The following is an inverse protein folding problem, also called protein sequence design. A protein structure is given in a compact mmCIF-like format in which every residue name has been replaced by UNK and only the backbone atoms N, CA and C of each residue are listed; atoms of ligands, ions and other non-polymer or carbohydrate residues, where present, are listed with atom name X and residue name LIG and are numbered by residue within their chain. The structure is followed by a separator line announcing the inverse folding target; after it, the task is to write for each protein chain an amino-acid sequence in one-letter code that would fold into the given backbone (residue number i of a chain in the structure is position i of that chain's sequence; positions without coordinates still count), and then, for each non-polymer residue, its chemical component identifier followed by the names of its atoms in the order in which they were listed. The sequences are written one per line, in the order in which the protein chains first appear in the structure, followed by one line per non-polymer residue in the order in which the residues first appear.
data_IF_574352523694
#
_entry.id   IF_574352523694
#
_cell.length_a   1.000
_cell.length_b   1.000
_cell.length_c   1.000
_cell.angle_alpha   90.00
_cell.angle_beta   90.00
_cell.angle_gamma   90.00
#
_symmetry.space_group_name_H-M   'P 1'
#
loop_
_entity.id
_entity.type
_entity.pdbx_description
1 polymer ?
#
# COMPACT_ATOMS: atom_id res chain seq x y z
N UNK A 1 -27.98 14.57 1.88
CA UNK A 1 -28.14 13.75 1.09
C UNK A 1 -27.03 13.09 1.59
N UNK A 2 -27.56 11.45 2.24
CA UNK A 2 -26.84 11.06 2.73
C UNK A 2 -25.42 10.07 1.86
N UNK A 3 -24.54 9.85 3.13
CA UNK A 3 -23.12 9.71 2.10
C UNK A 3 -23.46 8.20 1.08
N UNK A 4 -24.37 7.43 1.73
CA UNK A 4 -25.07 6.28 0.53
C UNK A 4 -25.87 7.04 -0.93
N UNK A 5 -26.44 8.06 -1.02
CA UNK A 5 -27.27 9.15 -1.92
C UNK A 5 -26.17 9.84 -2.68
N UNK A 6 -24.72 10.18 -1.79
CA UNK A 6 -23.86 10.92 -2.69
C UNK A 6 -23.48 9.85 -3.82
N UNK A 7 -22.79 8.55 -3.07
CA UNK A 7 -22.44 7.51 -4.18
C UNK A 7 -22.96 6.99 -5.19
N UNK A 8 -24.60 6.73 -4.66
CA UNK A 8 -25.26 6.31 -5.46
C UNK A 8 -25.80 7.70 -6.66
N UNK A 9 -25.69 8.87 -6.56
CA UNK A 9 -26.14 10.03 -7.43
C UNK A 9 -24.12 9.54 -8.24
N UNK A 10 -22.81 9.50 -7.95
CA UNK A 10 -22.10 9.51 -8.73
C UNK A 10 -22.34 8.16 -9.77
N UNK A 11 -22.47 7.12 -9.45
CA UNK A 11 -22.71 6.16 -10.03
C UNK A 11 -23.75 6.02 -10.99
N UNK A 12 -24.67 6.95 -11.05
CA UNK A 12 -25.47 7.66 -12.09
C UNK A 12 -24.46 8.25 -12.64
N UNK A 13 -23.96 9.39 -12.40
CA UNK A 13 -23.55 10.63 -13.43
C UNK A 13 -22.47 9.93 -14.03
N UNK A 14 -21.37 8.67 -13.40
CA UNK A 14 -20.04 8.22 -14.30
C UNK A 14 -20.90 7.02 -15.19
N UNK A 15 -21.83 6.58 -15.40
CA UNK A 15 -22.52 5.18 -16.12
C UNK A 15 -21.71 4.21 -15.04
N UNK A 16 -21.40 3.89 -14.09
CA UNK A 16 -20.67 3.09 -13.71
C UNK A 16 -21.74 1.76 -13.67
N UNK A 17 -20.75 0.31 -14.37
CA UNK A 17 -21.51 -0.78 -14.33
C UNK A 17 -21.00 -1.66 -13.23
N UNK A 18 -20.29 -1.40 -12.16
CA UNK A 18 -20.15 -2.37 -11.10
C UNK A 18 -19.36 -1.84 -10.18
N UNK A 19 -19.67 -2.19 -8.88
CA UNK A 19 -19.21 -1.84 -7.34
C UNK A 19 -18.37 -2.78 -7.22
N UNK A 20 -16.83 -2.44 -7.02
CA UNK A 20 -16.26 -3.49 -6.30
C UNK A 20 -15.26 -3.29 -4.58
N UNK A 21 -16.16 -3.93 -4.09
CA UNK A 21 -15.86 -3.91 -2.41
C UNK A 21 -14.13 -4.72 -2.25
N UNK A 22 -13.31 -3.79 -1.55
CA UNK A 22 -11.72 -3.68 -1.33
C UNK A 22 -11.66 -3.74 0.16
N UNK A 23 -10.93 -4.61 0.67
CA UNK A 23 -10.45 -4.98 2.03
C UNK A 23 -9.21 -5.55 2.07
N UNK A 24 -8.43 -5.58 3.20
CA UNK A 24 -7.24 -6.15 3.53
C UNK A 24 -7.10 -7.34 4.09
N UNK A 25 -6.76 -8.23 3.76
CA UNK A 25 -6.35 -9.63 4.66
C UNK A 25 -5.23 -9.30 5.36
N UNK A 26 -5.07 -10.79 6.44
CA UNK A 26 -4.12 -10.76 7.14
C UNK A 26 -2.60 -10.68 6.83
N UNK A 27 -2.49 -10.98 5.70
CA UNK A 27 -0.95 -10.88 4.72
C UNK A 27 -0.95 -9.29 4.48
N UNK A 28 -1.74 -8.67 4.36
CA UNK A 28 -1.84 -6.94 4.25
C UNK A 28 -1.96 -6.84 2.59
N UNK A 29 -2.54 -7.72 1.84
CA UNK A 29 -3.09 -8.01 0.76
C UNK A 29 -4.35 -7.38 0.10
N UNK A 30 -4.53 -6.76 -0.69
CA UNK A 30 -5.71 -6.04 -1.26
C UNK A 30 -6.71 -7.22 -1.52
N UNK A 31 -7.75 -7.23 -1.21
CA UNK A 31 -8.83 -8.31 -1.73
C UNK A 31 -10.02 -7.52 -2.23
N UNK A 32 -10.32 -8.31 -3.28
CA UNK A 32 -12.14 -7.62 -3.72
C UNK A 32 -13.37 -8.55 -3.95
N UNK A 33 -14.23 -7.57 -4.00
CA UNK A 33 -15.39 -8.59 -4.47
C UNK A 33 -16.28 -7.45 -5.31
N UNK A 34 -16.55 -8.13 -6.47
CA UNK A 34 -16.86 -7.43 -7.44
C UNK A 34 -18.85 -7.37 -7.83
N UNK A 35 -19.69 -6.53 -7.37
CA UNK A 35 -21.12 -6.73 -8.07
C UNK A 35 -21.23 -5.65 -8.67
N UNK A 36 -22.45 -6.45 -9.40
CA UNK A 36 -23.21 -6.00 -10.78
C UNK A 36 -24.14 -4.82 -9.87
N UNK A 37 -24.53 -3.70 -10.62
CA UNK A 37 -25.11 -2.23 -10.51
C UNK A 37 -26.73 -2.25 -9.92
N UNK A 38 -27.13 -3.71 -10.64
CA UNK A 38 -28.42 -3.95 -9.85
C UNK A 38 -28.57 -4.40 -8.69
N UNK A 39 -27.14 -4.81 -8.21
CA UNK A 39 -27.16 -5.10 -6.95
C UNK A 39 -26.96 -4.17 -5.73
N UNK A 40 -26.61 -2.97 -5.91
CA UNK A 40 -26.49 -1.97 -5.57
C UNK A 40 -27.23 -0.85 -5.25
N UNK A 41 -28.11 -0.83 -3.80
CA UNK A 41 -29.05 0.22 -3.54
C UNK A 41 -28.39 0.77 -2.36
N UNK A 42 -29.38 1.61 -1.47
CA UNK A 42 -29.11 2.23 -0.70
C UNK A 42 -29.50 1.23 0.63
N UNK A 43 -29.74 0.06 0.74
CA UNK A 43 -29.20 -0.50 1.57
C UNK A 43 -28.03 -1.89 1.49
N UNK A 44 -28.07 -2.38 0.07
CA UNK A 44 -26.38 -2.71 0.35
C UNK A 44 -25.32 -1.81 0.91
N UNK A 45 -25.23 -0.63 0.44
CA UNK A 45 -23.96 0.40 0.99
C UNK A 45 -24.04 0.62 2.67
N UNK A 46 -25.66 0.69 3.29
CA UNK A 46 -25.56 0.94 4.55
C UNK A 46 -25.34 -0.08 5.38
N UNK A 47 -25.57 -1.51 4.93
CA UNK A 47 -25.86 -2.24 5.91
C UNK A 47 -24.83 -3.40 5.28
N UNK A 48 -24.69 -3.46 4.07
CA UNK A 48 -23.33 -4.22 3.90
C UNK A 48 -23.62 -5.54 3.13
N UNK A 49 -22.97 -6.25 2.85
CA UNK A 49 -23.06 -7.60 1.42
C UNK A 49 -22.31 -8.81 2.65
N UNK A 50 -22.92 -9.71 2.23
CA UNK A 50 -22.28 -11.20 2.57
C UNK A 50 -21.30 -11.76 1.67
N UNK A 51 -20.03 -12.31 2.15
CA UNK A 51 -19.59 -13.36 1.31
C UNK A 51 -18.31 -14.00 2.40
N UNK A 52 -18.08 -15.47 1.86
CA UNK A 52 -17.13 -16.55 1.65
C UNK A 52 -16.00 -15.90 2.54
N UNK A 53 -15.56 -15.96 3.66
CA UNK A 53 -14.43 -15.90 4.21
C UNK A 53 -13.80 -16.96 4.55
N UNK A 54 -13.94 -17.95 4.03
CA UNK A 54 -13.32 -19.57 4.36
C UNK A 54 -11.93 -19.50 3.47
N UNK A 55 -12.16 -18.75 2.72
CA UNK A 55 -10.68 -19.45 1.79
C UNK A 55 -9.70 -18.16 2.11
N UNK A 56 -10.01 -17.80 3.36
CA UNK A 56 -9.15 -16.26 3.51
C UNK A 56 -7.70 -16.77 4.06
N UNK A 57 -6.50 -16.69 3.88
CA UNK A 57 -5.31 -17.82 4.64
C UNK A 57 -5.50 -17.03 6.27
N UNK A 58 -5.95 -17.88 6.88
CA UNK A 58 -5.77 -17.22 8.87
C UNK A 58 -7.44 -16.77 9.17
N UNK A 59 -8.27 -16.39 8.41
CA UNK A 59 -9.57 -16.25 9.12
C UNK A 59 -10.27 -17.22 9.53
N UNK A 60 -11.81 -17.20 8.81
CA UNK A 60 -12.69 -18.26 9.17
C UNK A 60 -12.26 -19.55 8.58
N UNK A 61 -12.86 -20.83 9.47
CA UNK A 61 -13.00 -21.91 8.99
C UNK A 61 -14.03 -22.48 8.13
N UNK A 62 -14.10 -23.62 7.68
CA UNK A 62 -15.45 -23.89 6.81
C UNK A 62 -16.59 -23.28 6.78
N UNK A 63 -16.99 -24.10 8.36
CA UNK A 63 -17.98 -24.22 9.42
C UNK A 63 -18.35 -23.09 9.84
N UNK A 64 -17.71 -21.76 10.01
CA UNK A 64 -18.01 -20.58 10.51
C UNK A 64 -17.76 -19.81 9.17
N UNK A 65 -18.27 -20.18 7.85
CA UNK A 65 -17.62 -19.14 6.83
C UNK A 65 -17.85 -17.55 6.48
N UNK A 66 -19.36 -17.22 6.79
CA UNK A 66 -19.99 -16.14 6.35
C UNK A 66 -19.33 -15.02 7.40
N UNK A 67 -18.95 -13.78 6.30
CA UNK A 67 -18.52 -12.49 7.08
C UNK A 67 -19.67 -11.49 6.36
N UNK A 68 -19.29 -10.40 7.03
CA UNK A 68 -20.27 -9.39 6.34
C UNK A 68 -18.46 -8.03 6.06
N UNK A 69 -19.07 -7.66 4.79
CA UNK A 69 -18.44 -6.71 3.93
C UNK A 69 -18.96 -5.35 4.44
N UNK A 70 -18.97 -4.22 5.11
CA UNK A 70 -19.21 -3.29 5.25
C UNK A 70 -18.78 -1.99 4.71
N UNK A 71 -19.03 -1.59 3.80
CA UNK A 71 -18.69 -0.56 2.94
C UNK A 71 -18.40 0.84 3.77
N UNK A 72 -17.22 1.58 3.60
CA UNK A 72 -17.04 2.95 3.99
C UNK A 72 -17.57 3.79 3.13
N UNK A 73 -18.51 3.99 3.54
CA UNK A 73 -19.49 5.32 3.26
C UNK A 73 -18.38 6.98 2.75
N UNK A 74 -17.13 6.79 3.67
CA UNK A 74 -16.50 8.15 3.44
C UNK A 74 -15.70 9.11 2.42
N UNK A 75 -15.51 7.78 1.46
CA UNK A 75 -15.01 7.87 0.27
C UNK A 75 -14.87 6.88 -0.83
N UNK A 76 -15.27 7.30 -2.26
CA UNK A 76 -15.26 6.27 -3.16
C UNK A 76 -13.97 6.70 -4.47
N UNK A 77 -14.20 5.64 -5.50
CA UNK A 77 -13.04 5.75 -6.55
C UNK A 77 -13.50 5.17 -7.56
N UNK A 78 -13.45 5.97 -8.62
CA UNK A 78 -13.18 4.96 -10.05
C UNK A 78 -12.50 4.48 -10.35
N UNK A 79 -12.20 3.09 -10.50
CA UNK A 79 -10.84 2.53 -10.79
C UNK A 79 -10.40 2.85 -12.38
N UNK A 80 -8.89 3.54 -12.54
CA UNK A 80 -8.60 4.04 -13.54
C UNK A 80 -7.95 2.49 -14.37
N UNK A 81 -7.97 1.32 -14.26
CA UNK A 81 -7.54 0.44 -15.29
C UNK A 81 -8.19 -0.37 -15.54
N UNK A 82 -9.64 -0.60 -14.76
CA UNK A 82 -10.43 -1.50 -15.67
C UNK A 82 -11.13 -0.85 -16.98
N UNK A 83 -11.44 -1.84 -17.51
CA UNK A 83 -12.31 -1.60 -18.73
C UNK A 83 -13.42 -1.00 -19.10
N UNK A 84 -14.04 -1.68 -18.35
CA UNK A 84 -15.76 -1.27 -17.66
C UNK A 84 -15.67 -0.39 -16.64
N UNK A 85 -16.42 0.72 -16.34
CA UNK A 85 -16.54 1.90 -15.41
C UNK A 85 -17.02 1.23 -14.18
N UNK A 86 -15.96 0.80 -12.97
CA UNK A 86 -16.26 0.14 -11.85
C UNK A 86 -15.85 1.46 -10.98
N UNK A 87 -16.42 1.67 -9.77
CA UNK A 87 -16.93 2.55 -8.37
C UNK A 87 -15.96 0.81 -7.51
N UNK A 88 -15.31 1.87 -7.03
CA UNK A 88 -14.64 1.06 -5.82
C UNK A 88 -15.18 1.59 -4.37
N UNK A 89 -14.98 1.10 -3.59
CA UNK A 89 -15.41 0.96 -1.96
C UNK A 89 -14.40 0.41 -1.14
N UNK A 90 -13.52 0.78 -0.07
CA UNK A 90 -13.44 0.29 1.04
C UNK A 90 -13.66 -0.28 1.78
N UNK A 91 -13.62 -1.52 2.73
CA UNK A 91 -14.77 -2.03 3.44
C UNK A 91 -14.00 -2.70 4.68
N UNK A 92 -14.54 -2.15 6.29
CA UNK A 92 -14.49 -2.92 6.94
C UNK A 92 -15.12 -4.53 6.82
N UNK A 93 -14.54 -5.20 7.92
CA UNK A 93 -15.00 -6.69 8.15
C UNK A 93 -15.36 -6.83 8.99
N UNK A 94 -16.90 -7.52 9.77
CA UNK A 94 -17.38 -8.12 10.77
C UNK A 94 -18.11 -9.06 10.98
N UNK A 95 -18.45 -9.38 12.12
CA UNK A 95 -19.08 -10.95 12.36
C UNK A 95 -20.38 -10.45 12.36
N UNK A 96 -21.21 -11.65 11.18
CA UNK A 96 -22.58 -10.91 11.07
C UNK A 96 -23.19 -11.59 11.71
N UNK A 97 -23.04 -11.86 12.92
CA UNK A 97 -24.08 -12.73 14.10
C UNK A 97 -24.51 -11.65 15.30
N UNK A 98 -23.02 -10.44 15.10
CA UNK A 98 -22.79 -9.72 16.16
C UNK A 98 -22.76 -8.08 15.69
N UNK A 99 -22.38 -7.98 14.60
CA UNK A 99 -22.23 -6.96 13.71
C UNK A 99 -20.63 -6.35 14.37
N UNK A 100 -20.18 -6.75 15.21
CA UNK A 100 -18.59 -6.37 15.59
C UNK A 100 -17.89 -6.78 14.98
N UNK A 101 -16.60 -5.37 14.67
CA UNK A 101 -15.75 -5.49 13.77
C UNK A 101 -15.04 -6.91 14.35
N UNK A 102 -14.24 -7.69 12.84
CA UNK A 102 -13.26 -8.60 13.04
C UNK A 102 -12.78 -8.57 13.27
N UNK A 103 -11.76 -9.18 14.17
CA UNK A 103 -10.70 -9.32 14.66
C UNK A 103 -9.42 -9.88 14.23
N UNK A 104 -9.44 -10.27 13.05
CA UNK A 104 -8.29 -10.18 12.12
C UNK A 104 -8.15 -9.17 11.10
N UNK A 105 -9.29 -8.46 10.92
CA UNK A 105 -9.43 -6.75 9.90
C UNK A 105 -8.62 -6.03 10.41
N UNK A 106 -7.06 -6.01 9.72
CA UNK A 106 -6.53 -4.89 9.82
C UNK A 106 -6.74 -3.42 9.68
N UNK A 107 -8.30 -3.50 9.37
CA UNK A 107 -8.48 -1.81 8.76
C UNK A 107 -9.61 -1.24 10.27
N UNK A 108 -10.25 -2.36 10.80
CA UNK A 108 -10.55 -2.77 12.28
C UNK A 108 -9.95 -2.75 13.35
N UNK A 109 -8.56 -2.70 13.33
CA UNK A 109 -7.48 -3.09 14.36
C UNK A 109 -7.17 -1.40 14.17
N UNK A 110 -7.14 -0.77 13.04
CA UNK A 110 -6.70 0.46 12.83
C UNK A 110 -7.43 1.50 13.89
N UNK A 111 -8.74 1.51 13.41
CA UNK A 111 -9.37 1.84 13.84
C UNK A 111 -9.85 2.02 15.44
N UNK A 112 -9.69 0.75 16.06
CA UNK A 112 -9.40 0.42 17.63
C UNK A 112 -8.35 0.90 17.41
N UNK A 113 -7.04 1.15 17.32
CA UNK A 113 -5.74 1.58 17.94
C UNK A 113 -6.50 3.30 18.01
N UNK A 114 -6.88 4.07 17.00
CA UNK A 114 -6.99 5.29 16.74
C UNK A 114 -8.05 6.11 18.13
N UNK A 115 -9.45 4.84 18.45
CA UNK A 115 -10.28 5.09 19.33
C UNK A 115 -9.21 5.00 20.76
N UNK A 116 -8.15 4.15 20.86
CA UNK A 116 -6.97 3.89 22.30
C UNK A 116 -6.56 5.36 22.70
N UNK A 117 -5.64 5.63 21.11
CA UNK A 117 -5.23 7.24 21.49
C UNK A 117 -6.00 8.09 21.93
N UNK A 118 -7.54 8.02 21.61
CA UNK A 118 -8.39 9.12 22.04
C UNK A 118 -8.56 9.17 23.40
N UNK A 119 -8.88 7.96 23.71
CA UNK A 119 -9.51 7.40 24.81
C UNK A 119 -8.43 7.17 26.09
N UNK A 120 -6.93 7.35 25.85
CA UNK A 120 -5.81 7.68 26.53
C UNK A 120 -6.21 9.13 26.87
N UNK A 121 -6.20 10.14 25.96
CA UNK A 121 -5.97 11.28 26.62
C UNK A 121 -4.49 12.04 26.12
N UNK A 122 -3.83 11.19 24.75
CA UNK A 122 -2.72 11.40 24.41
C UNK A 122 -2.72 12.20 23.00
N UNK A 123 -3.71 12.27 22.51
CA UNK A 123 -3.68 13.13 21.08
C UNK A 123 -5.22 12.64 20.77
N UNK A 124 -5.58 13.52 19.97
CA UNK A 124 -6.71 13.16 19.10
C UNK A 124 -6.63 12.92 17.55
N UNK A 125 -5.83 13.56 17.07
CA UNK A 125 -4.96 13.00 15.73
C UNK A 125 -3.74 12.32 15.59
N UNK A 126 -3.44 11.17 14.94
CA UNK A 126 -1.85 10.35 14.45
C UNK A 126 -2.03 10.07 13.03
N UNK A 127 -0.96 11.10 12.79
CA UNK A 127 -0.40 11.16 11.46
C UNK A 127 0.59 10.11 11.02
N UNK A 128 0.54 9.52 9.91
CA UNK A 128 1.59 8.66 9.25
C UNK A 128 2.07 8.73 8.39
N UNK A 129 3.12 9.22 7.38
CA UNK A 129 3.61 9.45 6.46
C UNK A 129 4.92 8.35 5.86
N UNK A 130 4.44 7.16 5.26
CA UNK A 130 5.54 6.07 4.47
C UNK A 130 5.53 6.48 3.45
N UNK A 131 7.21 6.13 3.16
CA UNK A 131 8.07 6.04 2.24
C UNK A 131 8.23 4.52 1.92
N UNK A 132 7.50 4.16 1.04
CA UNK A 132 7.45 2.20 0.45
C UNK A 132 8.19 2.83 -1.23
N UNK A 133 9.89 2.17 -0.67
CA UNK A 133 10.69 2.13 -1.89
C UNK A 133 10.20 0.52 -2.44
N UNK A 134 10.31 -0.22 -3.74
CA UNK A 134 10.55 -0.78 -4.57
C UNK A 134 11.40 -0.86 -5.78
N UNK A 135 11.24 -2.08 -6.76
CA UNK A 135 11.91 -2.34 -7.43
C UNK A 135 10.77 -2.80 -8.86
N UNK A 136 11.21 -2.62 -9.83
CA UNK A 136 10.73 -2.14 -11.50
C UNK A 136 11.81 -3.68 -11.99
N UNK A 137 11.21 -4.97 -12.40
CA UNK A 137 12.16 -5.44 -13.21
C UNK A 137 11.49 -6.15 -14.90
N UNK A 138 12.20 -6.07 -15.37
CA UNK A 138 11.65 -6.54 -16.88
C UNK A 138 11.23 -8.26 -16.46
N UNK A 139 11.67 -8.95 -16.45
CA UNK A 139 11.85 -10.65 -16.14
C UNK A 139 11.96 -10.79 -14.79
N UNK A 140 11.21 -11.70 -14.44
CA UNK A 140 11.47 -12.38 -12.65
C UNK A 140 10.85 -14.01 -13.40
N UNK A 141 11.43 -14.59 -12.38
CA UNK A 141 11.44 -16.34 -13.04
C UNK A 141 11.59 -16.98 -11.58
N UNK A 142 10.55 -18.04 -11.05
CA UNK A 142 11.63 -18.58 -9.70
C UNK A 142 10.48 -19.94 -9.76
N UNK A 143 10.98 -21.30 -9.08
CA UNK A 143 10.78 -22.26 -9.16
C UNK A 143 10.98 -23.09 -7.55
N UNK A 144 9.98 -23.46 -6.81
CA UNK A 144 9.95 -24.36 -5.57
C UNK A 144 9.66 -26.11 -6.46
N UNK A 145 10.03 -26.12 -7.11
CA UNK A 145 10.37 -28.09 -7.61
C UNK A 145 11.33 -28.36 -6.80
N UNK A 146 11.45 -29.87 -6.06
CA UNK A 146 12.32 -30.20 -5.07
C UNK A 146 13.49 -29.93 -6.04
N UNK A 147 13.81 -30.54 -7.71
CA UNK A 147 14.90 -30.21 -7.96
C UNK A 147 15.47 -28.92 -8.67
N UNK A 148 14.71 -28.03 -8.27
CA UNK A 148 14.89 -26.95 -9.09
C UNK A 148 13.97 -25.57 -8.34
N UNK A 149 14.99 -25.60 -7.45
CA UNK A 149 14.54 -24.29 -6.26
C UNK A 149 15.44 -23.05 -6.61
N UNK A 150 14.66 -21.92 -6.96
CA UNK A 150 15.55 -20.77 -7.10
C UNK A 150 14.72 -19.70 -8.03
N UNK A 151 15.12 -18.16 -7.95
CA UNK A 151 15.25 -17.34 -8.63
C UNK A 151 15.84 -16.69 -9.84
N UNK A 152 15.26 -15.98 -10.41
CA UNK A 152 16.20 -14.95 -11.43
C UNK A 152 15.14 -13.97 -11.64
N UNK A 153 16.05 -12.75 -11.61
CA UNK A 153 15.21 -11.80 -12.51
C UNK A 153 16.33 -10.70 -13.23
N UNK A 154 15.33 -9.60 -14.05
CA UNK A 154 16.42 -9.17 -14.74
C UNK A 154 16.02 -7.54 -14.96
N UNK A 155 16.37 -6.66 -15.23
CA UNK A 155 16.24 -5.37 -15.82
C UNK A 155 17.44 -4.77 -16.56
N UNK A 156 16.67 -4.02 -17.57
CA UNK A 156 17.85 -3.53 -18.33
C UNK A 156 18.88 -2.28 -17.71
N UNK A 157 18.54 -2.09 -16.40
CA UNK A 157 19.42 -1.36 -15.50
C UNK A 157 20.60 -1.99 -14.76
N UNK A 158 20.31 -3.47 -14.75
CA UNK A 158 21.01 -4.12 -14.05
C UNK A 158 22.31 -4.48 -14.64
N UNK A 159 23.98 -4.06 -13.84
CA UNK A 159 24.70 -4.35 -13.62
C UNK A 159 25.65 -5.26 -14.86
N UNK A 160 24.84 -6.87 -14.23
CA UNK A 160 24.97 -7.58 -14.88
C UNK A 160 24.47 -7.48 -16.65
N UNK A 161 24.24 -6.52 -16.94
CA UNK A 161 23.66 -6.65 -18.50
C UNK A 161 24.73 -5.54 -19.09
N UNK A 162 25.59 -5.38 -18.73
CA UNK A 162 26.73 -4.60 -19.05
C UNK A 162 27.11 -5.07 -20.71
N UNK A 163 27.33 -6.23 -20.38
CA UNK A 163 28.01 -7.17 -21.94
C UNK A 163 26.40 -8.07 -22.25
N UNK A 164 25.26 -7.57 -22.07
CA UNK A 164 24.29 -8.10 -23.16
C UNK A 164 24.23 -7.89 -24.23
N UNK A 165 23.89 -8.87 -25.07
CA UNK A 165 23.69 -8.22 -26.88
C UNK A 165 21.87 -8.17 -26.47
N UNK A 166 21.56 -6.90 -27.27
CA UNK A 166 19.92 -6.56 -27.58
C UNK A 166 19.85 -6.32 -29.18
N UNK A 167 18.45 -6.96 -29.33
CA UNK A 167 18.18 -6.69 -30.85
C UNK A 167 18.69 -5.36 -31.25
N UNK A 168 18.19 -4.52 -30.63
CA UNK A 168 18.25 -2.88 -30.98
C UNK A 168 19.68 -1.95 -30.63
N UNK A 169 20.54 -3.26 -29.71
CA UNK A 169 22.40 -3.11 -29.57
C UNK A 169 22.09 -2.51 -27.79
N UNK A 170 23.35 -2.18 -27.22
CA UNK A 170 23.45 -2.05 -25.87
C UNK A 170 23.97 -0.89 -25.55
N UNK A 171 22.70 0.20 -25.38
CA UNK A 171 23.50 2.08 -25.32
C UNK A 171 24.41 1.87 -24.01
N UNK A 172 24.62 1.03 -23.43
CA UNK A 172 25.25 1.06 -22.27
C UNK A 172 25.37 2.03 -20.81
N UNK A 173 24.50 3.56 -20.90
CA UNK A 173 24.06 3.87 -20.07
C UNK A 173 23.39 3.29 -18.74
N UNK A 174 24.06 2.77 -17.80
CA UNK A 174 23.07 1.87 -16.67
C UNK A 174 23.98 2.46 -15.36
N UNK A 175 23.02 2.52 -14.36
CA UNK A 175 23.37 2.68 -12.88
C UNK A 175 24.52 1.89 -12.48
N UNK A 176 25.82 1.92 -11.64
CA UNK A 176 26.55 1.24 -10.96
C UNK A 176 25.67 0.69 -9.98
N UNK A 177 26.66 -0.61 -9.27
CA UNK A 177 26.00 -0.94 -8.03
C UNK A 177 25.60 0.63 -7.14
N UNK A 178 24.98 0.34 -6.07
CA UNK A 178 24.59 1.43 -5.55
C UNK A 178 24.95 2.50 -5.95
N UNK A 179 24.85 3.01 -7.14
CA UNK A 179 25.22 3.62 -8.23
C UNK A 179 23.87 4.53 -9.04
N UNK A 180 22.25 4.59 -8.56
CA UNK A 180 20.86 4.59 -8.88
C UNK A 180 20.77 5.88 -8.58
N UNK A 181 21.04 6.28 -7.45
CA UNK A 181 20.47 7.65 -6.74
C UNK A 181 20.46 8.95 -7.23
N UNK A 182 19.46 9.50 -8.03
CA UNK A 182 19.43 10.60 -8.59
C UNK A 182 20.28 10.68 -10.38
N UNK A 183 20.93 9.50 -10.87
CA UNK A 183 21.08 10.18 -12.20
C UNK A 183 20.28 10.72 -13.14
N UNK A 184 20.64 11.32 -14.14
CA UNK A 184 19.58 12.27 -15.09
C UNK A 184 19.63 11.11 -16.52
N UNK A 185 18.53 10.80 -17.25
CA UNK A 185 17.92 10.27 -18.40
C UNK A 185 19.45 10.03 -19.22
N UNK A 186 19.78 9.02 -20.12
CA UNK A 186 19.35 7.98 -20.01
C UNK A 186 20.00 6.76 -18.91
N UNK A 187 20.88 7.42 -17.87
CA UNK A 187 20.80 6.35 -17.32
C UNK A 187 19.68 5.52 -16.29
N UNK A 188 18.91 7.01 -15.92
CA UNK A 188 17.63 6.54 -14.74
C UNK A 188 17.03 6.23 -16.92
N UNK A 189 16.16 4.99 -16.49
CA UNK A 189 15.00 4.43 -17.76
C UNK A 189 13.71 4.59 -17.09
N UNK A 190 13.62 5.14 -16.17
CA UNK A 190 12.40 4.96 -15.65
C UNK A 190 11.43 6.49 -15.15
N UNK A 191 11.90 7.25 -15.29
CA UNK A 191 11.72 8.66 -15.39
C UNK A 191 9.99 8.78 -15.71
N UNK A 192 9.53 8.39 -17.25
CA UNK A 192 8.27 8.61 -17.53
C UNK A 192 7.28 8.03 -16.88
N UNK A 193 7.59 6.25 -16.46
CA UNK A 193 6.89 5.22 -15.43
C UNK A 193 6.91 5.47 -14.61
N UNK A 194 7.25 6.21 -14.00
CA UNK A 194 7.07 7.18 -12.53
C UNK A 194 6.42 8.42 -12.29
N UNK A 195 6.62 9.26 -13.25
CA UNK A 195 5.80 10.23 -13.66
C UNK A 195 3.79 9.76 -13.81
N UNK A 196 4.22 9.02 -14.57
CA UNK A 196 2.85 8.23 -14.77
C UNK A 196 1.87 7.76 -13.53
N UNK A 197 2.94 6.94 -12.84
CA UNK A 197 2.36 6.59 -11.11
C UNK A 197 1.68 7.51 -10.28
N UNK A 198 2.52 8.71 -10.23
CA UNK A 198 2.47 10.05 -9.38
C UNK A 198 1.10 10.67 -10.99
N UNK A 199 0.78 10.95 -11.61
CA UNK A 199 -0.44 10.96 -12.10
C UNK A 199 -2.17 10.32 -11.76
N UNK A 200 -1.69 8.79 -12.13
CA UNK A 200 -2.98 8.21 -11.42
C UNK A 200 -3.10 8.22 -9.90
N UNK A 201 -1.94 8.30 -9.05
CA UNK A 201 -2.29 8.79 -7.70
C UNK A 201 -2.73 10.33 -7.81
N UNK A 202 -2.92 10.82 -8.42
CA UNK A 202 -3.24 12.03 -8.32
C UNK A 202 -4.82 12.14 -8.76
N UNK A 203 -5.15 11.25 -9.74
CA UNK A 203 -6.84 11.41 -10.75
C UNK A 203 -7.39 10.49 -9.18
N UNK A 204 -7.19 9.40 -8.42
CA UNK A 204 -6.98 8.68 -6.90
C UNK A 204 -6.90 9.82 -5.91
N UNK A 205 -6.44 10.94 -5.81
CA UNK A 205 -6.22 11.72 -4.67
C UNK A 205 -5.45 11.64 -3.78
N UNK A 206 -4.75 10.90 -4.22
CA UNK A 206 -3.21 10.31 -2.98
C UNK A 206 -2.72 11.58 -3.29
N UNK A 207 -2.57 12.85 -2.58
CA UNK A 207 -1.48 14.07 -2.67
C UNK A 207 -0.22 13.20 -3.22
N UNK A 208 0.56 13.58 -4.25
CA UNK A 208 1.83 13.01 -4.34
C UNK A 208 2.74 14.37 -4.41
N UNK A 209 4.34 14.01 -3.86
CA UNK A 209 4.83 15.52 -3.93
C UNK A 209 6.02 15.08 -4.62
N UNK A 210 6.72 14.13 -5.11
CA UNK A 210 8.45 13.62 -5.54
C UNK A 210 7.91 12.52 -6.37
N UNK A 211 8.86 11.73 -7.49
CA UNK A 211 9.37 10.41 -7.40
C UNK A 211 10.96 10.73 -7.62
N UNK A 212 11.65 9.51 -7.46
CA UNK A 212 12.97 9.47 -7.73
C UNK A 212 13.73 7.87 -8.03
N UNK A 213 14.50 7.58 -8.91
CA UNK A 213 15.69 6.59 -9.00
C UNK A 213 15.72 6.77 -7.29
N UNK A 214 16.30 5.20 -6.75
CA UNK A 214 16.53 4.92 -5.29
C UNK A 214 18.11 4.45 -5.67
N UNK A 215 18.57 3.95 -4.19
CA UNK A 215 20.56 3.41 -4.69
C UNK A 215 20.33 2.27 -5.73
N UNK A 216 19.82 1.35 -5.29
CA UNK A 216 20.28 0.24 -6.27
C UNK A 216 19.25 0.74 -7.81
N UNK A 217 20.27 -0.07 -8.80
CA UNK A 217 19.71 -0.43 -9.93
C UNK A 217 18.03 -0.77 -9.63
N UNK A 218 17.46 -0.25 -10.66
CA UNK A 218 15.90 -0.17 -11.07
C UNK A 218 15.31 -0.31 -9.57
N UNK A 219 15.60 0.56 -8.35
CA UNK A 219 15.03 0.61 -7.50
C UNK A 219 13.82 2.34 -7.54
N UNK A 220 13.19 1.77 -7.35
CA UNK A 220 12.88 3.56 -6.87
C UNK A 220 11.80 3.58 -5.82
N UNK A 221 11.35 5.08 -5.78
CA UNK A 221 10.26 5.88 -4.20
C UNK A 221 9.75 7.10 -4.84
N UNK A 222 8.64 6.93 -4.58
CA UNK A 222 7.68 7.99 -4.64
C UNK A 222 7.19 8.58 -3.77
N UNK A 223 6.87 9.84 -3.14
CA UNK A 223 7.02 10.46 -1.83
C UNK A 223 4.92 10.61 -1.86
N UNK A 224 4.29 10.57 -1.03
CA UNK A 224 3.04 10.96 -0.60
C UNK A 224 3.23 12.03 0.28
N UNK A 225 2.09 12.80 0.73
CA UNK A 225 1.95 13.65 1.77
C UNK A 225 1.45 12.69 2.68
N UNK A 226 1.83 12.79 3.91
CA UNK A 226 0.98 12.30 5.04
C UNK A 226 -0.30 12.59 5.61
N UNK A 227 -0.67 11.71 5.91
CA UNK A 227 -2.66 11.91 6.01
C UNK A 227 -2.47 10.89 7.91
N UNK A 228 -3.86 11.15 8.64
CA UNK A 228 -4.14 10.16 9.35
C UNK A 228 -3.95 8.90 9.01
N UNK A 229 -4.00 8.27 10.46
CA UNK A 229 -2.97 6.88 10.08
C UNK A 229 -4.15 6.04 8.96
N UNK A 230 -5.68 5.74 9.50
CA UNK A 230 -6.39 5.47 8.53
C UNK A 230 -6.69 5.40 6.66
N UNK A 231 -6.52 6.65 6.79
CA UNK A 231 -6.67 7.73 5.65
C UNK A 231 -4.80 6.96 4.50
N UNK A 232 -3.89 6.51 5.72
CA UNK A 232 -2.73 6.99 5.22
C UNK A 232 -2.81 5.33 4.78
N UNK A 233 -3.18 4.67 5.45
CA UNK A 233 -3.32 3.28 5.21
C UNK A 233 -3.31 2.71 3.88
N UNK A 234 -4.92 3.15 4.01
CA UNK A 234 -5.62 3.25 2.61
C UNK A 234 -4.87 3.62 1.25
N UNK A 235 -4.44 4.88 1.59
CA UNK A 235 -3.62 5.44 0.13
C UNK A 235 -2.02 4.55 0.23
N UNK A 236 -1.90 3.94 1.14
CA UNK A 236 -0.59 2.82 0.75
C UNK A 236 -1.00 1.62 0.54
N UNK A 237 -2.42 1.08 0.19
CA UNK A 237 -2.60 -0.01 -0.48
C UNK A 237 -3.06 0.68 -1.83
N UNK A 238 -3.84 2.03 -2.31
CA UNK A 238 -3.70 2.30 -3.75
C UNK A 238 -2.64 2.73 -3.91
N UNK A 239 -0.97 2.79 -3.46
CA UNK A 239 0.00 3.52 -3.32
C UNK A 239 0.53 1.74 -4.52
N UNK A 240 0.30 0.83 -3.65
CA UNK A 240 0.73 -0.29 -4.15
C UNK A 240 -0.20 -0.64 -5.24
N UNK A 241 -1.54 -0.56 -5.43
CA UNK A 241 -2.40 -0.86 -6.73
C UNK A 241 -1.85 -0.13 -7.99
N UNK A 242 -1.79 0.95 -7.76
CA UNK A 242 -1.15 2.12 -8.46
C UNK A 242 0.46 1.60 -9.15
N UNK A 243 1.16 1.22 -8.96
CA UNK A 243 2.60 1.00 -8.71
C UNK A 243 2.39 -0.26 -9.77
N UNK A 244 2.18 -1.77 -8.95
CA UNK A 244 1.79 -2.52 -9.97
C UNK A 244 0.84 -2.79 -11.64
N UNK A 245 -0.16 -2.17 -10.90
CA UNK A 245 -1.00 -2.42 -12.80
C UNK A 245 -0.13 -1.07 -13.94
N UNK A 246 0.74 0.38 -13.26
CA UNK A 246 1.27 1.20 -13.92
C UNK A 246 2.34 0.11 -14.83
N UNK A 247 3.29 -0.54 -13.71
CA UNK A 247 4.36 -1.25 -14.24
C UNK A 247 3.92 -2.58 -15.16
N UNK A 248 2.66 -3.25 -14.67
CA UNK A 248 3.00 -4.07 -15.73
C UNK A 248 2.00 -3.73 -17.08
N UNK A 249 0.89 -1.91 -17.39
CA UNK A 249 0.60 -1.34 -18.30
C UNK A 249 1.75 -1.65 -19.18
N UNK A 250 3.42 -1.18 -18.68
CA UNK A 250 4.59 -0.61 -19.56
C UNK A 250 5.32 -2.46 -19.54
N UNK A 251 4.67 -3.53 -19.18
CA UNK A 251 5.26 -4.86 -19.66
C UNK A 251 6.06 -5.08 -18.71
N UNK A 252 6.45 -4.95 -17.25
CA UNK A 252 7.10 -4.62 -16.06
C UNK A 252 6.38 -5.50 -15.10
N UNK A 253 7.67 -5.74 -14.18
CA UNK A 253 6.70 -6.24 -12.99
C UNK A 253 7.62 -5.55 -12.23
N UNK A 254 6.65 -4.91 -11.02
CA UNK A 254 7.14 -4.07 -9.76
C UNK A 254 7.10 -5.32 -8.48
N UNK A 255 7.68 -4.88 -7.42
CA UNK A 255 7.61 -5.89 -5.93
C UNK A 255 7.88 -4.56 -5.35
N UNK A 256 7.86 -5.03 -4.01
CA UNK A 256 7.89 -4.08 -2.64
C UNK A 256 8.89 -4.95 -1.96
N UNK A 257 9.39 -5.86 -2.16
CA UNK A 257 10.21 -6.96 -1.44
C UNK A 257 10.86 -6.56 -0.65
N UNK A 258 11.49 -6.82 0.61
CA UNK A 258 12.25 -6.23 1.44
C UNK A 258 14.01 -6.54 0.81
N UNK A 259 14.20 -7.49 -0.03
CA UNK A 259 15.57 -7.59 -0.45
C UNK A 259 15.44 -8.48 -1.76
N UNK A 260 15.13 -8.01 -2.92
CA UNK A 260 15.45 -8.94 -3.91
C UNK A 260 16.50 -9.17 -4.63
N UNK A 261 17.82 -8.14 -4.55
CA UNK A 261 18.80 -8.27 -4.84
C UNK A 261 20.54 -8.71 -3.51
N UNK A 262 20.95 -9.07 -3.72
CA UNK A 262 21.97 -10.05 -3.21
C UNK A 262 23.25 -8.60 -3.35
N UNK A 263 23.66 -8.23 -1.92
CA UNK A 263 24.69 -6.94 -1.95
C UNK A 263 24.60 -5.51 -2.30
N UNK A 264 23.12 -5.31 -2.67
CA UNK A 264 22.70 -3.84 -3.03
C UNK A 264 21.35 -3.25 -1.78
N UNK A 265 20.99 -2.18 -2.24
CA UNK A 265 20.17 -1.82 -1.27
C UNK A 265 19.03 -2.48 -1.63
N UNK A 266 18.15 -2.23 -0.46
CA UNK A 266 16.47 -3.01 -0.38
C UNK A 266 15.54 -2.24 -0.24
N UNK A 267 14.19 -2.76 -0.61
CA UNK A 267 13.19 -1.77 -0.22
C UNK A 267 12.90 -1.90 1.13
N UNK A 268 12.99 -0.56 1.83
CA UNK A 268 12.55 -0.11 3.29
C UNK A 268 11.15 0.80 2.79
N UNK A 269 10.24 0.63 3.96
CA UNK A 269 9.43 1.52 4.15
C UNK A 269 9.42 2.32 5.36
N UNK A 270 9.87 3.81 5.05
CA UNK A 270 10.38 4.47 6.30
C UNK A 270 8.75 5.17 6.71
N UNK A 271 8.68 4.85 8.26
CA UNK A 271 7.36 5.62 8.23
C UNK A 271 7.78 6.72 9.39
N UNK A 272 7.56 7.63 9.06
CA UNK A 272 7.16 9.14 9.94
C UNK A 272 6.00 9.34 10.44
N UNK A 273 5.96 9.85 12.25
CA UNK A 273 5.01 9.69 12.73
C UNK A 273 5.01 10.92 13.50
N UNK A 274 3.52 11.59 13.95
CA UNK A 274 3.61 12.33 14.60
C UNK A 274 2.07 12.09 15.46
N UNK A 275 1.79 12.66 16.40
CA UNK A 275 0.58 12.90 17.62
C UNK A 275 0.00 13.80 17.80
N UNK A 276 -0.82 14.40 17.26
CA UNK A 276 -1.51 16.02 17.09
C UNK A 276 -2.06 16.49 18.23
N UNK A 277 -2.58 17.25 18.58
CA UNK A 277 -3.88 17.64 19.98
C UNK A 277 -4.72 19.23 19.54
N UNK A 278 -5.40 19.25 19.39
CA UNK A 278 -6.31 20.59 18.62
C UNK A 278 -5.64 21.43 17.49
N UNK A 279 -5.31 20.68 16.45
CA UNK A 279 -4.22 21.08 15.06
C UNK A 279 -2.97 21.53 15.64
N UNK A 280 -2.26 21.09 16.87
CA UNK A 280 -0.97 21.27 16.97
C UNK A 280 -0.40 19.91 17.23
N UNK A 281 0.94 19.91 16.70
CA UNK A 281 1.66 19.20 16.96
C UNK A 281 2.87 19.02 18.69
N UNK A 282 2.05 17.42 19.11
CA UNK A 282 2.56 17.09 20.14
C UNK A 282 4.25 16.67 19.97
N UNK A 283 4.85 16.32 19.47
CA UNK A 283 6.01 16.13 19.28
C UNK A 283 6.94 16.79 19.20
N UNK A 284 6.62 18.16 18.98
CA UNK A 284 7.85 19.56 18.75
C UNK A 284 7.96 19.76 19.78
N UNK A 285 9.10 20.48 20.35
CA UNK A 285 9.71 20.65 21.62
C UNK A 285 10.74 21.31 21.55
N UNK A 286 11.27 21.45 23.11
CA UNK A 286 12.69 21.97 23.26
C UNK A 286 13.79 21.11 23.80
N UNK A 287 13.63 19.82 23.60
CA UNK A 287 14.45 18.56 23.98
C UNK A 287 15.49 18.38 22.98
N UNK A 288 15.82 17.30 22.88
CA UNK A 288 17.06 16.84 21.69
C UNK A 288 16.48 16.50 20.44
N UNK A 289 17.42 17.37 19.68
CA UNK A 289 17.12 17.89 18.26
C UNK A 289 15.60 18.04 17.38
N UNK A 290 14.92 19.35 19.03
CA UNK A 290 13.79 19.66 18.41
C UNK A 290 12.66 18.77 18.61
N UNK A 291 12.77 17.72 19.86
CA UNK A 291 11.89 16.71 20.24
C UNK A 291 11.08 17.37 21.71
N UNK A 292 9.72 16.81 21.84
CA UNK A 292 9.39 17.18 22.80
C UNK A 292 9.39 16.08 23.57
N UNK A 293 9.80 15.90 25.32
CA UNK A 293 9.85 14.78 26.30
C UNK A 293 8.51 13.77 25.50
N UNK A 294 7.04 13.74 25.25
CA UNK A 294 6.19 12.74 24.86
C UNK A 294 7.07 11.80 23.86
N UNK A 295 7.72 13.10 22.60
CA UNK A 295 8.19 12.47 21.44
C UNK A 295 9.83 11.41 22.15
N UNK A 296 10.38 11.76 22.99
CA UNK A 296 11.35 10.96 23.27
C UNK A 296 10.97 9.61 24.08
N UNK A 297 9.51 10.22 24.69
CA UNK A 297 9.39 8.53 25.60
C UNK A 297 8.53 7.23 24.31
N UNK A 298 8.04 8.19 23.65
CA UNK A 298 7.18 7.90 22.50
C UNK A 298 8.32 6.48 21.70
N UNK A 299 9.48 7.42 21.52
CA UNK A 299 10.15 6.48 20.63
C UNK A 299 10.89 5.51 21.52
N UNK A 300 11.40 6.08 22.87
CA UNK A 300 11.47 4.83 24.10
C UNK A 300 10.60 3.68 24.37
N UNK A 301 9.37 3.97 24.04
CA UNK A 301 8.02 2.48 23.53
C UNK A 301 8.96 1.91 22.49
N UNK A 302 8.63 2.52 21.66
CA UNK A 302 9.12 1.70 20.01
C UNK A 302 10.53 0.94 19.73
N UNK A 303 11.78 1.79 20.64
CA UNK A 303 12.98 0.58 20.81
C UNK A 303 12.70 -0.37 21.97
N UNK A 304 11.61 -0.07 23.22
CA UNK A 304 11.46 -1.26 24.30
C UNK A 304 10.81 -2.45 23.67
N UNK A 305 9.52 -1.92 22.62
CA UNK A 305 9.27 -3.41 22.39
C UNK A 305 9.69 -3.42 20.37
N UNK A 306 10.83 -2.99 20.50
CA UNK A 306 11.05 -3.18 18.76
C UNK A 306 10.74 -4.97 18.17
N UNK A 307 11.45 -5.71 19.16
CA UNK A 307 10.95 -7.22 18.78
C UNK A 307 9.73 -7.84 18.50
N UNK A 308 8.97 -7.17 18.99
CA UNK A 308 7.30 -7.23 19.25
C UNK A 308 7.06 -6.77 17.73
N UNK A 309 7.04 -5.51 17.70
CA UNK A 309 6.61 -5.04 16.33
C UNK A 309 7.16 -5.50 15.07
N UNK A 310 8.55 -6.27 14.83
CA UNK A 310 9.53 -6.35 14.13
C UNK A 310 8.52 -8.08 13.58
N UNK A 311 7.53 -8.46 14.29
CA UNK A 311 6.41 -9.59 14.07
C UNK A 311 5.76 -8.40 13.05
N UNK A 312 5.25 -7.50 12.84
CA UNK A 312 4.58 -6.94 12.07
C UNK A 312 4.66 -6.16 11.37
N UNK A 313 5.93 -5.13 11.39
CA UNK A 313 6.63 -4.07 11.11
C UNK A 313 7.65 -4.99 9.71
N UNK A 314 8.24 -6.04 10.03
CA UNK A 314 9.12 -6.91 9.33
C UNK A 314 8.44 -8.38 8.96
N UNK A 315 7.24 -8.71 8.84
CA UNK A 315 6.53 -10.24 8.89
C UNK A 315 7.33 -11.02 7.63
N UNK A 316 8.08 -10.33 7.26
CA UNK A 316 8.20 -11.84 6.08
C UNK A 316 9.81 -12.17 6.49
N UNK A 317 10.49 -13.10 5.89
CA UNK A 317 11.87 -14.06 5.91
C UNK A 317 12.62 -12.95 5.37
N UNK A 318 11.89 -12.41 4.63
CA UNK A 318 13.03 -11.95 3.44
C UNK A 318 13.40 -10.38 3.74
N UNK A 319 12.03 -9.79 4.72
CA UNK A 319 12.74 -8.57 5.57
C UNK A 319 13.68 -8.54 6.63
N UNK A 320 14.37 -9.92 6.63
CA UNK A 320 15.60 -10.36 7.79
C UNK A 320 17.03 -10.37 7.02
N UNK A 321 16.43 -9.96 5.58
CA UNK A 321 17.90 -10.14 4.46
C UNK A 321 17.83 -8.62 4.05
N UNK A 322 17.40 -7.89 4.41
CA UNK A 322 17.46 -6.10 3.45
C UNK A 322 18.64 -5.83 4.76
#
# INVERSE_FOLDING_TARGET
MSDAGKILKEIKEKDVRYVDLRFTDTKGRMQHVTFDIDLVDEEFLEEGTMFDGSSIAGWKAINESDMLLKPDLSNFWIDPFYQQTTLFLFCDVLNPDTGEAYNRDSRSMAKKALAYVQSSGVGDTVFFGPEAEFFIFDDVRWSTAPHDTGYTYDSIELPANTGAEYSEGNMGHRPTHKGGYFPVNPTDSAQDLRGEMLGVMRDLGMQPEKHHHEVAPAQHELGLKFSDLLTMADRLQLYKYVIHNVAAAYGKSATFMAKPTFGDNGSGMHVHQSIWRDGKPLFAGDKYAGLSDMCLWYIGGIIKHAKAINAFSNSTTNSYKR
#
